data_IF_256352552699
#
_entry.id   IF_256352552699
#
_cell.length_a   1.000
_cell.length_b   1.000
_cell.length_c   1.000
_cell.angle_alpha   90.00
_cell.angle_beta   90.00
_cell.angle_gamma   90.00
#
_symmetry.space_group_name_H-M   'P 1'
#
loop_
_entity.id
_entity.type
_entity.pdbx_description
1 polymer ?
#
# COMPACT_ATOMS: atom_id res chain seq x y z
N UNK A 1 2.09 16.67 -18.90
CA UNK A 1 1.49 17.71 -18.43
C UNK A 1 0.28 18.67 -19.01
N UNK A 2 -0.98 18.02 -19.40
CA UNK A 2 -2.07 18.58 -20.33
C UNK A 2 -3.59 18.04 -19.82
N UNK A 3 -3.65 17.15 -19.12
CA UNK A 3 -4.92 16.66 -18.72
C UNK A 3 -5.31 16.77 -17.13
N UNK A 4 -4.75 17.75 -16.31
CA UNK A 4 -4.97 18.03 -15.19
C UNK A 4 -5.92 19.23 -14.39
N UNK A 5 -6.84 19.99 -15.80
CA UNK A 5 -7.19 21.30 -15.82
C UNK A 5 -8.71 21.48 -15.97
N UNK A 6 -9.36 20.37 -16.14
CA UNK A 6 -10.84 20.85 -16.52
C UNK A 6 -11.81 20.47 -15.07
N UNK A 7 -11.93 19.97 -14.11
CA UNK A 7 -12.96 19.63 -13.17
C UNK A 7 -12.62 20.34 -11.83
N UNK A 8 -13.12 22.08 -12.20
CA UNK A 8 -13.72 22.87 -10.69
C UNK A 8 -14.91 23.36 -11.58
N UNK A 9 -16.41 23.17 -11.35
CA UNK A 9 -17.26 23.41 -11.56
C UNK A 9 -18.38 22.80 -10.36
N UNK A 10 -19.11 23.31 -9.62
CA UNK A 10 -20.61 23.23 -9.15
C UNK A 10 -20.45 22.21 -8.15
N UNK A 11 -20.63 22.49 -6.97
CA UNK A 11 -21.22 21.95 -5.41
C UNK A 11 -22.86 22.22 -6.13
N UNK A 12 -23.57 21.62 -4.77
CA UNK A 12 -24.78 21.32 -3.80
C UNK A 12 -25.54 20.27 -3.63
N UNK A 13 -25.22 19.66 -2.20
CA UNK A 13 -25.90 20.23 -0.88
C UNK A 13 -27.28 19.92 -0.75
N UNK A 14 -27.53 18.86 -0.38
CA UNK A 14 -28.96 18.57 0.54
C UNK A 14 -28.70 17.76 1.67
N UNK A 15 -29.52 18.17 2.98
CA UNK A 15 -29.55 18.16 4.31
C UNK A 15 -30.98 17.20 4.68
N UNK A 16 -31.16 16.22 5.58
CA UNK A 16 -32.40 15.73 6.25
C UNK A 16 -32.37 14.45 6.14
N UNK A 17 -32.76 13.23 6.95
CA UNK A 17 -32.79 13.66 8.73
C UNK A 17 -33.15 12.06 9.03
N UNK A 18 -32.94 11.35 10.52
CA UNK A 18 -33.12 10.55 11.06
C UNK A 18 -34.65 10.22 11.69
N UNK A 19 -34.93 9.29 12.08
CA UNK A 19 -35.82 8.92 13.28
C UNK A 19 -35.04 8.04 14.30
N UNK A 20 -35.30 8.06 15.48
CA UNK A 20 -35.07 7.48 16.46
C UNK A 20 -36.08 6.05 16.85
N UNK A 21 -35.21 4.86 17.62
CA UNK A 21 -36.15 4.39 18.37
C UNK A 21 -35.39 3.66 19.14
N UNK A 22 -36.11 3.73 20.52
CA UNK A 22 -35.87 2.98 21.43
C UNK A 22 -35.90 1.29 21.39
N UNK A 23 -35.62 0.27 22.44
CA UNK A 23 -34.69 0.49 23.74
C UNK A 23 -35.13 -1.16 24.22
N UNK A 24 -33.95 -1.53 25.20
CA UNK A 24 -33.97 -2.39 26.05
C UNK A 24 -33.75 -4.13 25.57
N UNK A 25 -32.58 -4.75 26.20
CA UNK A 25 -32.52 -5.53 26.80
C UNK A 25 -31.35 -6.58 27.12
N UNK A 26 -31.17 -6.54 28.52
CA UNK A 26 -29.51 -6.98 28.95
C UNK A 26 -29.63 -8.34 29.26
N UNK A 27 -28.80 -9.00 28.54
CA UNK A 27 -28.51 -10.51 28.25
C UNK A 27 -27.35 -10.64 28.73
N UNK A 28 -26.49 -11.30 29.78
CA UNK A 28 -25.63 -11.80 30.62
C UNK A 28 -25.46 -12.80 29.44
N UNK A 29 -23.87 -12.61 28.43
CA UNK A 29 -22.86 -14.15 27.57
C UNK A 29 -21.41 -13.94 28.42
N UNK A 30 -21.89 -15.20 28.98
CA UNK A 30 -20.36 -15.95 29.16
C UNK A 30 -19.29 -15.78 28.46
N UNK A 31 -18.45 -15.65 29.35
CA UNK A 31 -16.88 -15.12 28.31
C UNK A 31 -16.54 -15.85 27.32
N UNK A 32 -16.31 -15.15 26.40
CA UNK A 32 -15.70 -15.39 25.27
C UNK A 32 -13.92 -14.52 25.21
N UNK A 33 -12.73 -15.33 25.59
CA UNK A 33 -11.81 -15.21 25.55
C UNK A 33 -11.59 -13.69 24.09
N UNK A 34 -10.98 -12.94 24.16
CA UNK A 34 -10.53 -12.29 22.46
C UNK A 34 -9.86 -13.24 21.68
N UNK A 35 -11.00 -13.66 20.47
CA UNK A 35 -11.14 -14.32 19.48
C UNK A 35 -10.05 -13.47 18.77
N UNK A 36 -9.15 -14.26 18.72
CA UNK A 36 -7.75 -13.41 17.72
C UNK A 36 -8.40 -13.17 16.17
N UNK A 37 -8.42 -11.79 16.34
CA UNK A 37 -9.16 -11.74 14.64
C UNK A 37 -8.02 -12.35 13.68
N UNK A 38 -8.89 -13.19 12.87
CA UNK A 38 -8.39 -13.80 11.92
C UNK A 38 -7.89 -13.47 11.35
N UNK A 39 -6.68 -13.12 10.38
CA UNK A 39 -5.98 -11.95 9.29
C UNK A 39 -6.66 -11.89 8.17
N UNK A 40 -7.25 -11.39 7.34
CA UNK A 40 -8.25 -11.31 6.05
C UNK A 40 -7.05 -12.31 5.11
N UNK A 41 -5.83 -11.65 5.34
CA UNK A 41 -4.72 -12.22 4.34
C UNK A 41 -3.89 -12.98 4.88
N UNK A 42 -3.93 -14.16 4.21
CA UNK A 42 -1.86 -14.88 4.26
C UNK A 42 -0.95 -14.96 4.13
N UNK A 43 -0.12 -15.35 4.08
CA UNK A 43 1.02 -15.26 3.15
C UNK A 43 1.38 -16.85 2.90
N UNK A 44 2.42 -17.17 1.78
CA UNK A 44 2.66 -18.73 1.73
C UNK A 44 3.97 -18.17 0.59
N UNK A 45 5.58 -18.52 1.62
CA UNK A 45 6.52 -18.54 0.85
C UNK A 45 7.34 -19.77 -0.03
N UNK A 46 7.42 -19.57 -0.88
CA UNK A 46 8.78 -20.16 -1.80
C UNK A 46 10.06 -20.54 -1.91
N UNK A 47 10.82 -21.26 -2.43
CA UNK A 47 12.09 -20.71 -1.96
C UNK A 47 12.79 -20.16 -0.67
N UNK A 48 14.17 -19.58 -0.68
CA UNK A 48 14.98 -19.58 0.27
C UNK A 48 15.04 -17.78 0.86
N UNK A 49 14.39 -17.49 1.67
CA UNK A 49 14.21 -15.84 2.14
C UNK A 49 16.25 -15.43 1.64
N UNK A 50 15.99 -14.19 1.01
CA UNK A 50 16.83 -13.53 0.64
C UNK A 50 17.87 -14.29 -0.85
N UNK A 51 17.12 -14.93 -1.13
CA UNK A 51 17.63 -15.78 -2.66
C UNK A 51 16.78 -15.40 -4.05
N UNK A 52 17.27 -15.34 -5.31
CA UNK A 52 16.59 -14.82 -6.10
C UNK A 52 15.79 -15.69 -6.73
N UNK A 53 15.62 -17.01 -6.17
CA UNK A 53 14.23 -18.04 -6.18
C UNK A 53 12.79 -17.53 -4.69
N UNK A 54 13.27 -16.71 -4.11
CA UNK A 54 11.99 -16.61 -3.45
C UNK A 54 10.94 -15.59 -3.59
N UNK A 55 9.73 -16.65 -3.02
CA UNK A 55 8.19 -15.70 -3.94
C UNK A 55 7.61 -16.12 -2.43
N UNK A 56 6.98 -14.71 -2.48
CA UNK A 56 5.71 -14.65 -1.47
C UNK A 56 4.55 -14.21 -2.35
N UNK A 57 3.38 -15.90 -1.98
CA UNK A 57 2.33 -15.69 -2.29
C UNK A 57 1.44 -15.36 -1.09
N UNK A 58 -0.34 -14.75 -2.03
CA UNK A 58 -1.18 -14.35 -0.87
C UNK A 58 -2.04 -15.13 -0.87
N UNK A 59 -2.38 -15.50 0.11
CA UNK A 59 -3.70 -15.88 -0.21
C UNK A 59 -5.33 -15.42 1.16
N UNK A 60 -6.83 -15.57 0.56
CA UNK A 60 -7.38 -14.98 1.35
C UNK A 60 -7.81 -15.80 2.32
N UNK A 61 -9.13 -15.50 3.34
CA UNK A 61 -9.51 -16.13 4.24
C UNK A 61 -9.93 -17.74 4.22
N UNK A 62 -10.33 -18.26 2.65
CA UNK A 62 -10.86 -19.33 2.31
C UNK A 62 -9.39 -19.87 1.76
N UNK A 63 -8.47 -19.67 2.26
CA UNK A 63 -6.96 -20.66 1.56
C UNK A 63 -6.88 -20.38 0.15
N UNK A 64 -7.30 -19.46 -0.47
CA UNK A 64 -7.17 -19.44 -2.37
C UNK A 64 -6.16 -18.69 -2.55
N UNK A 65 -5.84 -18.51 -3.65
CA UNK A 65 -4.73 -17.97 -4.31
C UNK A 65 -5.14 -16.32 -4.66
N UNK A 66 -4.23 -15.44 -4.39
CA UNK A 66 -5.08 -14.37 -4.78
C UNK A 66 -3.47 -13.57 -5.04
N UNK A 67 -3.65 -12.50 -5.93
CA UNK A 67 -2.92 -11.58 -6.52
C UNK A 67 -2.98 -10.47 -5.70
N UNK A 68 -2.10 -9.66 -4.94
CA UNK A 68 -1.74 -8.73 -3.96
C UNK A 68 -2.29 -7.66 -4.87
N UNK A 69 -2.05 -7.50 -5.85
CA UNK A 69 -1.99 -6.09 -6.91
C UNK A 69 -3.08 -5.96 -7.74
N UNK A 70 -3.76 -6.88 -7.48
CA UNK A 70 -5.20 -6.96 -8.06
C UNK A 70 -6.70 -7.14 -7.38
N UNK A 71 -5.90 -7.91 -6.72
CA UNK A 71 -7.39 -8.84 -5.67
C UNK A 71 -7.81 -8.28 -4.23
N UNK A 72 -6.79 -7.89 -4.09
CA UNK A 72 -6.74 -6.95 -2.29
C UNK A 72 -7.27 -5.94 -2.50
N UNK A 73 -8.35 -5.87 -1.85
CA UNK A 73 -9.14 -3.82 -2.24
C UNK A 73 -8.13 -3.01 -1.98
N UNK A 74 -8.71 -1.44 -2.28
CA UNK A 74 -7.69 -0.59 -1.39
C UNK A 74 -7.76 -0.40 -0.26
N UNK A 75 -8.70 -0.55 0.56
CA UNK A 75 -9.20 -0.49 2.10
C UNK A 75 -8.98 -1.98 2.92
N UNK A 76 -8.25 -2.25 4.09
CA UNK A 76 -8.13 -3.53 4.83
C UNK A 76 -7.68 -2.60 6.10
N UNK A 77 -7.56 -3.71 6.89
CA UNK A 77 -7.77 -3.18 8.54
C UNK A 77 -6.60 -4.31 9.48
N UNK A 78 -4.80 -3.43 10.22
CA UNK A 78 -4.16 -4.09 10.92
C UNK A 78 -3.09 -3.46 11.67
N UNK A 79 -2.14 -4.22 12.57
CA UNK A 79 -1.71 -3.23 13.67
C UNK A 79 0.37 -3.45 13.53
N UNK A 80 0.70 -2.47 14.06
CA UNK A 80 2.10 -2.68 14.55
C UNK A 80 3.43 -3.07 13.42
N UNK A 81 5.15 -3.52 14.01
CA UNK A 81 6.04 -3.57 13.18
C UNK A 81 5.54 -4.62 11.94
N UNK A 82 5.04 -3.97 11.00
CA UNK A 82 4.24 -4.71 9.99
C UNK A 82 5.13 -6.27 9.49
N UNK A 83 4.84 -7.71 9.41
CA UNK A 83 5.45 -8.43 8.65
C UNK A 83 5.72 -8.07 7.22
N UNK A 84 6.82 -8.73 6.45
CA UNK A 84 6.78 -8.71 4.79
C UNK A 84 5.40 -10.13 4.47
N UNK A 85 4.35 -9.20 3.67
CA UNK A 85 3.38 -9.41 2.84
C UNK A 85 2.35 -9.16 3.78
N UNK A 86 2.20 -8.56 5.02
CA UNK A 86 1.14 -7.86 6.02
C UNK A 86 0.10 -7.11 4.91
N UNK A 87 -1.22 -7.03 5.24
CA UNK A 87 -2.31 -6.34 4.67
C UNK A 87 -2.69 -5.35 5.77
N UNK A 88 -2.90 -4.37 5.11
CA UNK A 88 -3.11 -2.98 6.66
C UNK A 88 -3.98 -2.30 6.00
N UNK A 89 -4.91 -1.51 7.08
CA UNK A 89 -5.62 -0.52 7.09
C UNK A 89 -4.49 0.67 7.20
N UNK A 90 -4.37 1.60 6.14
CA UNK A 90 -3.52 2.90 6.44
C UNK A 90 -4.73 4.17 6.40
N UNK A 91 -4.45 4.91 7.08
CA UNK A 91 -5.62 6.48 7.29
C UNK A 91 -4.20 7.72 6.32
N UNK A 92 -4.48 8.14 5.15
CA UNK A 92 -3.50 8.72 3.94
C UNK A 92 -3.79 10.29 4.76
N UNK A 93 -2.34 11.01 5.01
CA UNK A 93 -2.16 11.93 6.01
C UNK A 93 -1.41 12.92 4.70
N UNK A 94 -1.07 12.34 3.67
CA UNK A 94 -0.56 13.38 2.14
C UNK A 94 0.27 12.33 1.99
N UNK A 95 1.24 13.14 0.74
CA UNK A 95 2.56 12.44 -0.59
C UNK A 95 3.42 13.70 -0.55
N UNK A 96 4.75 12.82 -1.19
CA UNK A 96 5.97 13.25 -1.87
C UNK A 96 5.94 12.80 -3.12
N UNK A 97 6.52 14.12 -3.81
CA UNK A 97 6.12 13.42 -5.53
C UNK A 97 8.10 13.61 -5.47
N UNK A 98 8.54 12.41 -5.52
CA UNK A 98 10.25 12.17 -6.11
C UNK A 98 10.03 11.75 -7.26
N UNK A 99 11.10 12.53 -8.19
CA UNK A 99 11.03 12.20 -9.67
C UNK A 99 12.65 11.13 -9.30
N UNK A 100 12.18 10.43 -10.11
CA UNK A 100 13.31 9.15 -9.96
C UNK A 100 13.67 8.88 -11.54
N UNK A 101 15.06 8.94 -12.01
CA UNK A 101 15.26 9.43 -12.97
C UNK A 101 14.26 9.48 -14.41
N UNK A 102 13.97 10.25 -14.08
CA UNK A 102 12.93 11.51 -14.78
C UNK A 102 11.34 10.80 -14.88
N UNK A 103 10.84 9.84 -13.87
CA UNK A 103 9.83 9.76 -13.86
C UNK A 103 9.46 10.20 -12.59
N UNK A 104 7.94 9.93 -12.37
CA UNK A 104 7.06 10.28 -11.13
C UNK A 104 7.02 8.93 -10.44
N UNK A 105 7.51 9.35 -9.19
CA UNK A 105 7.43 8.20 -8.26
C UNK A 105 6.76 8.51 -6.87
N UNK A 106 5.58 8.56 -6.48
CA UNK A 106 4.74 9.30 -5.52
C UNK A 106 4.66 7.94 -4.43
N UNK A 107 5.48 8.86 -2.92
CA UNK A 107 5.22 8.15 -1.58
C UNK A 107 4.46 8.83 -0.97
N UNK A 108 3.48 7.79 -0.59
CA UNK A 108 2.31 8.20 0.03
C UNK A 108 2.68 8.06 1.84
N UNK A 109 2.41 9.06 2.17
CA UNK A 109 2.55 9.08 4.04
C UNK A 109 1.48 8.84 4.70
N UNK A 110 1.46 7.67 5.75
CA UNK A 110 0.05 7.22 6.15
C UNK A 110 0.50 6.53 7.01
N UNK A 111 -0.55 6.54 8.03
CA UNK A 111 -0.33 6.08 9.60
C UNK A 111 -1.67 4.17 9.79
N UNK A 112 -0.79 3.71 10.42
CA UNK A 112 -1.79 2.41 10.26
C UNK A 112 -3.32 3.08 11.00
N UNK A 113 -4.64 3.10 10.69
CA UNK A 113 -5.58 2.88 11.31
C UNK A 113 -5.83 2.49 12.72
N UNK A 114 -5.09 1.53 12.68
CA UNK A 114 -4.99 0.74 14.16
C UNK A 114 -4.16 1.29 15.14
N UNK A 115 -2.98 2.20 15.02
CA UNK A 115 -2.23 2.60 15.52
C UNK A 115 -2.96 2.92 16.84
N UNK A 116 -2.83 3.31 18.21
CA UNK A 116 -2.91 4.03 19.48
C UNK A 116 -3.29 5.34 19.00
N UNK A 117 -2.34 5.97 18.24
CA UNK A 117 -1.80 7.41 17.94
C UNK A 117 -2.80 8.10 16.90
N UNK A 118 -3.50 7.07 15.89
CA UNK A 118 -3.93 7.26 14.52
C UNK A 118 -4.40 8.30 14.92
N UNK A 119 -5.42 8.52 16.07
CA UNK A 119 -6.53 9.45 16.04
C UNK A 119 -5.79 10.88 16.36
N UNK A 120 -4.89 10.99 16.51
CA UNK A 120 -3.94 12.36 16.55
C UNK A 120 -3.40 13.04 15.01
N UNK A 121 -3.40 11.86 14.10
CA UNK A 121 -3.28 12.07 12.59
C UNK A 121 -4.34 12.14 11.47
N UNK A 122 -4.74 13.31 11.22
CA UNK A 122 -5.91 13.60 10.42
C UNK A 122 -5.16 14.05 8.92
N UNK A 123 -4.24 15.12 9.26
CA UNK A 123 -3.77 15.12 7.41
C UNK A 123 -1.90 15.76 7.54
N UNK A 124 -1.54 15.88 6.78
CA UNK A 124 0.14 16.03 6.94
C UNK A 124 0.64 16.97 7.78
N UNK A 125 -0.26 18.12 8.43
CA UNK A 125 -0.11 18.91 9.05
C UNK A 125 0.41 18.71 10.60
N UNK A 126 -0.24 17.47 11.14
CA UNK A 126 -0.13 16.09 12.17
C UNK A 126 1.08 15.99 11.88
N UNK A 127 1.59 15.34 11.09
CA UNK A 127 2.85 14.65 11.28
C UNK A 127 3.82 15.45 11.85
N UNK A 128 4.20 17.16 11.57
CA UNK A 128 4.70 17.79 11.66
C UNK A 128 4.71 18.05 12.64
N UNK A 129 3.50 18.80 13.44
CA UNK A 129 3.36 18.83 15.03
C UNK A 129 3.54 17.83 15.91
N UNK A 130 3.25 16.39 15.54
CA UNK A 130 3.48 15.58 16.84
C UNK A 130 4.58 14.32 16.34
N UNK A 131 5.43 14.83 15.27
CA UNK A 131 6.69 14.10 15.05
C UNK A 131 7.67 14.98 14.73
N UNK A 132 8.08 16.13 14.77
CA UNK A 132 8.92 16.92 14.19
C UNK A 132 10.18 16.36 14.28
N UNK A 133 10.62 16.61 12.59
CA UNK A 133 11.82 16.43 12.12
C UNK A 133 11.57 14.97 11.19
N UNK A 134 10.30 14.61 11.46
CA UNK A 134 10.09 13.32 10.19
C UNK A 134 10.20 13.04 9.02
N UNK A 135 9.22 14.42 8.75
CA UNK A 135 8.97 14.75 7.25
C UNK A 135 10.57 15.24 6.41
N UNK A 136 11.36 16.14 7.43
CA UNK A 136 12.57 16.29 6.91
C UNK A 136 13.64 15.13 6.96
N UNK A 137 13.63 13.97 7.89
CA UNK A 137 14.12 12.84 7.55
C UNK A 137 13.93 11.65 6.83
N UNK A 138 12.91 11.98 6.42
CA UNK A 138 12.04 10.88 5.44
C UNK A 138 12.53 11.48 3.79
N UNK A 139 12.76 13.41 3.52
CA UNK A 139 12.87 13.73 2.44
C UNK A 139 14.38 13.71 2.18
N UNK A 140 15.28 13.53 2.90
CA UNK A 140 16.92 13.73 3.63
C UNK A 140 16.57 12.05 2.62
N UNK A 141 16.25 11.11 3.63
CA UNK A 141 16.22 9.61 3.04
C UNK A 141 16.32 9.51 1.33
N UNK A 142 15.12 10.26 0.52
CA UNK A 142 14.39 9.65 -0.78
C UNK A 142 15.94 11.08 -1.23
N UNK A 143 16.02 11.51 -0.70
CA UNK A 143 16.96 12.63 -1.75
C UNK A 143 18.38 12.29 -1.82
N UNK A 144 18.72 11.13 -0.84
CA UNK A 144 20.39 10.66 -0.95
C UNK A 144 20.39 8.82 -0.57
N UNK A 145 19.46 8.09 -0.69
CA UNK A 145 19.52 6.86 -0.70
C UNK A 145 20.56 5.98 -1.46
N UNK A 146 20.30 6.85 -2.82
CA UNK A 146 21.17 6.50 -4.16
C UNK A 146 22.55 6.82 -4.22
N UNK A 147 23.24 8.12 -3.13
CA UNK A 147 24.47 8.49 -3.08
C UNK A 147 25.43 7.00 -2.43
N UNK A 148 25.12 6.72 -1.96
CA UNK A 148 26.26 5.85 -1.51
C UNK A 148 26.66 4.90 -2.97
N UNK A 149 25.84 4.18 -3.97
CA UNK A 149 25.34 3.49 -5.16
C UNK A 149 26.43 4.26 -5.90
N UNK A 150 27.16 5.68 -6.15
CA UNK A 150 27.42 6.79 -6.75
C UNK A 150 26.84 7.23 -7.55
N UNK A 151 25.24 7.35 -7.16
CA UNK A 151 23.86 7.95 -8.27
C UNK A 151 24.10 9.45 -7.23
N UNK A 152 23.62 10.16 -8.84
CA UNK A 152 23.38 12.05 -8.02
C UNK A 152 22.14 11.88 -6.95
N UNK A 153 21.85 13.05 -6.21
CA UNK A 153 20.79 12.93 -5.58
C UNK A 153 19.61 13.24 -6.07
N UNK A 154 18.57 12.41 -5.49
CA UNK A 154 17.02 12.55 -6.21
C UNK A 154 16.46 13.85 -6.51
N UNK A 155 15.74 14.16 -7.37
CA UNK A 155 15.05 15.37 -7.43
C UNK A 155 13.40 15.08 -6.49
N UNK A 156 12.51 16.00 -6.58
CA UNK A 156 11.64 16.39 -6.38
C UNK A 156 10.74 17.31 -6.95
N UNK A 157 9.44 16.63 -7.53
CA UNK A 157 8.08 18.13 -7.64
C UNK A 157 8.23 19.06 -6.85
N UNK A 158 7.24 20.46 -6.85
CA UNK A 158 6.53 21.16 -6.05
C UNK A 158 7.46 21.91 -5.21
N UNK A 159 9.05 21.30 -5.18
CA UNK A 159 10.65 21.63 -4.46
C UNK A 159 10.26 20.87 -3.32
N UNK A 160 10.25 19.65 -3.57
CA UNK A 160 10.36 19.02 -2.28
C UNK A 160 9.03 19.10 -1.08
N UNK A 161 7.78 19.87 -1.34
CA UNK A 161 6.86 20.27 -0.56
C UNK A 161 6.15 18.67 -0.38
N UNK A 162 5.86 18.30 0.90
CA UNK A 162 4.88 17.33 0.92
C UNK A 162 3.12 17.81 1.02
N UNK A 163 2.51 17.11 -0.37
CA UNK A 163 0.83 17.76 -0.10
C UNK A 163 -0.17 16.83 0.79
N UNK A 164 -1.09 17.53 1.06
CA UNK A 164 -1.62 17.51 2.55
C UNK A 164 -2.61 15.74 1.73
N UNK A 165 -3.69 15.78 2.72
CA UNK A 165 -4.16 14.73 2.43
C UNK A 165 -5.29 14.53 1.33
N UNK A 166 -5.93 15.65 0.67
CA UNK A 166 -6.84 16.05 -0.09
C UNK A 166 -6.42 15.67 -1.62
N UNK A 167 -5.24 16.27 -1.92
CA UNK A 167 -4.10 16.07 -2.86
C UNK A 167 -3.55 14.93 -3.08
N UNK A 168 -3.49 14.29 -2.11
CA UNK A 168 -2.70 12.03 -2.36
C UNK A 168 -3.98 11.29 -2.60
N UNK A 169 -5.33 11.76 -1.96
CA UNK A 169 -6.66 10.90 -2.37
C UNK A 169 -6.91 11.13 -4.04
N UNK A 170 -6.39 12.38 -4.14
CA UNK A 170 -7.06 12.68 -6.04
C UNK A 170 -6.04 12.04 -6.64
N UNK A 171 -4.31 11.71 -6.02
CA UNK A 171 -3.48 10.97 -6.57
C UNK A 171 -3.49 9.71 -7.11
N UNK A 172 -3.68 9.34 -5.92
CA UNK A 172 -4.80 7.68 -5.46
C UNK A 172 -5.68 7.09 -6.38
N UNK A 173 -7.04 8.20 -6.66
CA UNK A 173 -8.27 7.80 -7.32
C UNK A 173 -7.52 8.25 -8.49
N UNK A 174 -6.80 9.05 -9.35
CA UNK A 174 -5.92 9.16 -10.45
C UNK A 174 -5.42 7.70 -10.79
N UNK A 175 -4.51 7.14 -10.34
CA UNK A 175 -4.04 5.69 -10.25
C UNK A 175 -4.32 4.63 -10.62
N UNK A 176 -6.03 4.53 -9.58
CA UNK A 176 -6.71 3.84 -9.19
C UNK A 176 -7.81 3.51 -10.70
N UNK A 177 -7.69 4.79 -11.10
CA UNK A 177 -8.53 4.40 -12.60
C UNK A 177 -7.63 3.97 -13.84
N UNK A 178 -6.37 4.93 -13.47
CA UNK A 178 -5.34 3.43 -14.54
C UNK A 178 -5.36 2.25 -14.22
N UNK A 179 -5.17 1.94 -12.64
CA UNK A 179 -5.21 0.28 -12.36
C UNK A 179 -6.84 -0.12 -13.45
N UNK A 180 -7.87 0.35 -13.08
CA UNK A 180 -9.21 -0.05 -13.97
C UNK A 180 -9.12 -0.04 -15.20
N UNK A 181 -8.68 0.98 -15.96
CA UNK A 181 -7.89 0.61 -17.23
C UNK A 181 -7.16 -0.54 -17.80
N UNK A 182 -6.04 -0.45 -17.28
CA UNK A 182 -4.98 -1.75 -17.14
C UNK A 182 -5.74 -2.65 -17.13
N UNK A 183 -6.49 -3.46 -15.76
CA UNK A 183 -6.98 -4.43 -15.80
C UNK A 183 -8.28 -4.71 -16.55
N UNK A 184 -9.02 -4.00 -17.47
CA UNK A 184 -9.75 -3.77 -18.14
C UNK A 184 -9.46 -3.90 -19.62
N UNK A 185 -8.07 -4.07 -19.88
CA UNK A 185 -7.46 -4.24 -20.98
C UNK A 185 -7.71 -2.89 -22.19
N UNK A 186 -8.01 -1.69 -21.63
CA UNK A 186 -8.12 -0.58 -22.24
C UNK A 186 -7.23 0.17 -22.15
N UNK A 187 -5.97 -0.24 -22.00
CA UNK A 187 -4.74 0.51 -22.28
C UNK A 187 -3.41 -0.56 -22.23
N UNK A 188 -2.38 -0.55 -23.00
CA UNK A 188 -1.10 -1.25 -23.26
C UNK A 188 -0.64 -1.29 -21.78
N UNK A 189 -0.87 -2.61 -21.59
CA UNK A 189 -0.42 -3.38 -20.37
C UNK A 189 1.10 -3.53 -20.43
N UNK A 190 2.34 -3.65 -21.64
CA UNK A 190 3.22 -3.60 -21.39
C UNK A 190 3.80 -5.35 -20.58
N UNK A 191 4.65 -5.41 -19.91
CA UNK A 191 5.48 -6.34 -19.26
C UNK A 191 4.67 -7.10 -17.96
N UNK A 192 3.37 -6.14 -17.45
CA UNK A 192 2.45 -6.38 -16.43
C UNK A 192 1.76 -7.67 -16.56
N UNK A 193 2.28 -8.71 -15.96
CA UNK A 193 1.28 -9.87 -15.55
C UNK A 193 -0.21 -9.32 -15.03
N UNK A 194 -1.34 -9.15 -15.40
CA UNK A 194 -2.36 -8.66 -14.88
C UNK A 194 -3.57 -9.85 -14.56
N UNK A 195 -2.46 -11.00 -14.37
CA UNK A 195 -3.33 -12.35 -14.07
C UNK A 195 -4.33 -12.16 -12.53
N UNK A 196 -5.15 -12.68 -12.40
CA UNK A 196 -6.25 -12.28 -11.37
C UNK A 196 -7.50 -13.11 -10.98
N UNK A 197 -7.94 -13.45 -9.55
CA UNK A 197 -9.00 -14.27 -9.55
C UNK A 197 -10.09 -14.11 -9.00
N UNK A 198 -10.11 -12.88 -8.26
CA UNK A 198 -11.34 -12.09 -7.61
C UNK A 198 -12.42 -11.05 -8.70
N UNK A 199 -11.48 -10.82 -9.83
CA UNK A 199 -12.20 -9.18 -10.32
C UNK A 199 -12.80 -10.19 -12.06
N UNK A 200 -13.60 -10.61 -11.43
CA UNK A 200 -14.87 -11.40 -12.45
C UNK A 200 -14.71 -10.85 -13.96
N UNK A 201 -14.81 -9.40 -13.84
CA UNK A 201 -15.25 -8.68 -15.14
C UNK A 201 -13.72 -8.81 -15.88
N UNK A 202 -12.90 -9.09 -15.54
CA UNK A 202 -11.50 -8.71 -15.80
C UNK A 202 -11.13 -9.44 -16.94
N UNK A 203 -10.64 -9.38 -18.17
CA UNK A 203 -10.50 -10.83 -19.17
C UNK A 203 -9.23 -11.45 -18.60
N UNK A 204 -8.39 -11.17 -17.90
CA UNK A 204 -7.23 -11.79 -17.39
C UNK A 204 -7.21 -12.90 -16.33
N UNK A 205 -9.04 -12.51 -15.63
CA UNK A 205 -9.36 -13.59 -14.44
C UNK A 205 -9.00 -14.87 -14.67
N UNK A 206 -8.32 -15.83 -14.15
CA UNK A 206 -8.02 -17.34 -14.32
C UNK A 206 -8.77 -17.62 -12.91
N UNK A 207 -8.85 -19.50 -13.19
CA UNK A 207 -9.74 -19.90 -11.86
C UNK A 207 -8.62 -20.30 -10.71
N UNK A 208 -9.33 -20.96 -9.62
CA UNK A 208 -8.19 -20.68 -8.58
C UNK A 208 -7.45 -22.26 -8.67
N UNK A 209 -8.04 -23.00 -9.57
CA UNK A 209 -6.55 -24.36 -10.17
C UNK A 209 -5.67 -24.04 -10.50
N UNK A 210 -5.78 -22.73 -11.59
CA UNK A 210 -4.80 -22.29 -12.59
C UNK A 210 -3.95 -21.46 -11.53
N UNK A 211 -4.58 -20.51 -10.80
CA UNK A 211 -3.37 -19.54 -10.09
C UNK A 211 -2.77 -20.63 -8.81
N UNK A 212 -3.56 -22.17 -8.45
CA UNK A 212 -3.03 -23.16 -7.75
C UNK A 212 -1.64 -23.41 -8.30
N UNK A 213 -1.77 -24.05 -9.68
CA UNK A 213 -0.72 -24.72 -10.44
C UNK A 213 0.30 -23.62 -11.07
N UNK A 214 0.17 -22.46 -10.78
CA UNK A 214 1.25 -21.86 -11.36
C UNK A 214 2.05 -21.19 -10.01
N UNK A 215 1.48 -21.38 -8.77
CA UNK A 215 2.57 -20.95 -7.47
C UNK A 215 3.04 -22.96 -7.52
N UNK A 216 2.86 -23.99 -8.00
CA UNK A 216 3.25 -24.91 -7.71
C UNK A 216 3.87 -25.24 -8.50
N UNK A 217 4.04 -25.01 -9.70
CA UNK A 217 5.24 -24.71 -11.04
C UNK A 217 6.61 -24.22 -10.31
N UNK A 218 6.35 -22.93 -9.31
CA UNK A 218 7.66 -22.44 -9.19
C UNK A 218 8.51 -23.59 -8.46
N UNK A 219 9.46 -23.67 -9.42
CA UNK A 219 10.74 -24.73 -8.97
C UNK A 219 11.69 -23.61 -7.89
N UNK A 220 12.40 -23.88 -6.72
CA UNK A 220 13.50 -23.41 -5.89
C UNK A 220 14.78 -23.93 -5.74
N UNK A 221 15.71 -23.75 -5.76
CA UNK A 221 16.83 -24.21 -4.72
C UNK A 221 17.06 -23.80 -3.63
N UNK A 222 17.47 -24.82 -3.08
CA UNK A 222 18.10 -24.84 -1.45
C UNK A 222 19.78 -24.01 -1.64
N UNK A 223 19.86 -22.68 -1.48
CA UNK A 223 21.03 -21.97 -1.82
C UNK A 223 21.37 -21.43 -0.51
N UNK A 224 22.12 -21.85 0.79
CA UNK A 224 22.59 -20.88 1.92
C UNK A 224 23.46 -19.87 1.42
N UNK A 225 23.42 -18.53 0.13
CA UNK A 225 23.77 -17.67 0.13
C UNK A 225 23.45 -16.07 2.37
N UNK A 226 24.49 -16.51 2.83
CA UNK A 226 24.52 -15.68 3.69
C UNK A 226 25.03 -14.71 3.13
N UNK A 227 24.79 -13.00 3.30
CA UNK A 227 25.00 -12.37 2.75
C UNK A 227 25.31 -11.19 3.78
N UNK A 228 26.26 -11.05 4.67
CA UNK A 228 27.03 -10.71 5.42
C UNK A 228 27.25 -8.96 5.28
N UNK A 229 26.85 -8.50 4.15
CA UNK A 229 26.97 -6.89 4.26
C UNK A 229 26.21 -6.10 4.90
N UNK A 230 25.27 -6.35 5.59
CA UNK A 230 24.27 -5.57 6.29
C UNK A 230 24.53 -4.50 7.22
N UNK A 231 25.72 -3.85 7.41
CA UNK A 231 26.35 -3.03 8.54
C UNK A 231 27.22 -2.39 8.13
N UNK A 232 27.29 -1.85 7.22
CA UNK A 232 28.16 -0.44 7.16
C UNK A 232 27.35 1.02 6.87
N UNK A 233 27.48 1.92 7.71
CA UNK A 233 26.93 3.24 8.03
C UNK A 233 28.02 4.28 6.41
N UNK A 234 27.00 4.68 5.72
CA UNK A 234 27.49 5.71 4.98
C UNK A 234 27.02 6.94 5.49
N UNK A 235 28.21 7.80 5.48
CA UNK A 235 28.30 9.07 6.06
C UNK A 235 28.20 10.12 4.94
N UNK A 236 27.65 11.01 4.66
CA UNK A 236 27.61 11.95 3.60
C UNK A 236 27.89 13.49 4.30
N UNK A 237 28.87 13.77 3.66
CA UNK A 237 29.52 14.99 4.33
C UNK A 237 28.77 16.40 3.81
N UNK A 238 28.63 17.45 5.39
CA UNK A 238 27.51 18.42 5.11
C UNK A 238 28.20 19.30 4.71
#
# INVERSE_FOLDING_TARGET
MRALLQLLRTGRGWRADAPAAAGLGWGVSTGMGPRRAMALYRTEERGQPYSQDYRLFFKNVAGHYISPFHDIPLKVDSKEVLSRGEVIHVKILGILALIDEGETDWKLIAINANDPEASKFHDIGDVKKFKPGYLEATLNWFRFYKVPEGKPENQFAFNGEFKNKAFALEVIKSTHECWKALLMKKCNGGAINCTNVQVCDSPFHCSQEEAKSLVESVSFSLSKESNEEEQVWHFLGK
#
